data_IF_811243686896
#
_entry.id   IF_811243686896
#
_cell.length_a   1.000
_cell.length_b   1.000
_cell.length_c   1.000
_cell.angle_alpha   90.00
_cell.angle_beta   90.00
_cell.angle_gamma   90.00
#
_symmetry.space_group_name_H-M   'P 1'
#
loop_
_entity.id
_entity.type
_entity.pdbx_description
1 polymer ?
#
# COMPACT_ATOMS: atom_id res chain seq x y z
N UNK A 1 -11.30 50.94 -55.08
CA UNK A 1 -10.97 49.36 -54.93
C UNK A 1 -9.23 49.36 -53.82
N UNK A 2 -9.58 49.12 -52.75
CA UNK A 2 -8.69 48.78 -51.71
C UNK A 2 -8.14 47.30 -51.75
N UNK A 3 -7.10 47.08 -51.99
CA UNK A 3 -5.96 45.58 -51.55
C UNK A 3 -6.42 45.12 -50.31
N UNK A 4 -6.65 43.92 -49.91
CA UNK A 4 -6.91 43.31 -48.77
C UNK A 4 -5.56 42.62 -48.37
N UNK A 5 -5.31 43.24 -47.15
CA UNK A 5 -3.84 42.48 -46.66
C UNK A 5 -4.37 41.08 -45.15
N UNK A 6 -4.34 40.33 -46.16
CA UNK A 6 -4.55 38.90 -45.12
C UNK A 6 -3.48 38.60 -43.61
N UNK A 7 -4.50 38.91 -42.76
CA UNK A 7 -3.58 38.78 -41.41
C UNK A 7 -3.42 37.55 -41.41
N UNK A 8 -2.17 37.19 -40.51
CA UNK A 8 -1.22 36.20 -39.81
C UNK A 8 -1.76 36.04 -38.69
N UNK A 9 -2.60 34.85 -38.22
CA UNK A 9 -2.19 34.98 -37.11
C UNK A 9 -1.36 34.62 -36.32
N UNK A 10 -0.46 34.98 -35.32
CA UNK A 10 0.76 34.69 -34.63
C UNK A 10 -0.09 33.93 -33.46
N UNK A 11 -0.46 32.52 -33.27
CA UNK A 11 -0.25 31.58 -32.76
C UNK A 11 0.58 31.76 -31.55
N UNK A 12 0.67 32.34 -30.49
CA UNK A 12 1.49 32.79 -29.18
C UNK A 12 1.08 31.77 -28.34
N UNK A 13 2.22 30.79 -28.33
CA UNK A 13 2.39 29.62 -27.68
C UNK A 13 2.40 30.36 -26.15
N UNK A 14 1.61 30.46 -25.12
CA UNK A 14 1.54 30.73 -24.06
C UNK A 14 2.05 29.48 -23.12
N UNK A 15 3.81 30.10 -23.36
CA UNK A 15 4.29 29.36 -21.95
C UNK A 15 3.88 30.02 -20.43
N UNK A 16 3.10 28.79 -20.38
CA UNK A 16 2.84 28.82 -18.71
C UNK A 16 4.58 28.37 -18.12
N UNK A 17 5.04 29.97 -18.20
CA UNK A 17 6.10 29.80 -17.17
C UNK A 17 5.48 30.56 -16.12
N UNK A 18 5.89 30.48 -14.71
CA UNK A 18 5.37 31.06 -14.01
C UNK A 18 4.10 30.71 -12.68
N UNK A 19 3.48 29.62 -12.70
CA UNK A 19 2.63 29.73 -11.13
C UNK A 19 3.34 29.80 -9.91
N UNK A 20 3.41 31.21 -9.59
CA UNK A 20 3.74 31.06 -8.00
C UNK A 20 3.20 29.94 -7.06
N UNK A 21 4.14 29.44 -6.36
CA UNK A 21 2.89 28.39 -5.53
C UNK A 21 2.59 29.66 -4.63
N UNK A 22 1.07 28.97 -4.76
CA UNK A 22 0.39 30.00 -3.68
C UNK A 22 0.65 29.65 -2.15
N UNK A 23 0.37 30.06 -1.17
CA UNK A 23 0.59 29.82 0.03
C UNK A 23 -0.17 28.58 1.30
N UNK A 24 0.47 27.71 1.39
CA UNK A 24 0.02 26.25 1.82
C UNK A 24 0.17 25.15 1.02
N UNK A 25 1.46 25.07 -0.19
CA UNK A 25 1.41 23.66 -1.21
C UNK A 25 1.92 22.24 -0.16
N UNK A 26 1.09 21.45 -0.20
CA UNK A 26 1.11 20.22 0.25
C UNK A 26 2.25 19.57 -0.98
N UNK A 27 3.34 18.86 -0.27
CA UNK A 27 4.32 18.01 -1.01
C UNK A 27 3.88 16.91 -0.59
N UNK A 28 4.28 15.72 -1.79
CA UNK A 28 4.43 14.66 -1.85
C UNK A 28 5.43 14.12 -2.29
N UNK A 29 6.32 13.49 -1.79
CA UNK A 29 7.29 12.40 -2.33
C UNK A 29 7.41 11.09 -1.91
N UNK A 30 7.45 10.39 -2.72
CA UNK A 30 7.80 9.30 -2.58
C UNK A 30 9.05 8.58 -3.45
N UNK A 31 9.64 7.63 -2.60
CA UNK A 31 10.58 7.06 -2.14
C UNK A 31 10.24 5.48 -2.55
N UNK A 32 10.67 4.38 -3.45
CA UNK A 32 10.75 3.06 -3.49
C UNK A 32 12.09 2.82 -3.02
N UNK A 33 12.04 1.79 -2.75
CA UNK A 33 13.53 0.45 -2.42
C UNK A 33 14.28 0.75 -3.37
N UNK A 34 15.29 1.28 -4.03
CA UNK A 34 16.13 0.80 -5.16
C UNK A 34 16.64 -0.19 -4.97
N UNK A 35 17.03 -0.72 -6.10
CA UNK A 35 17.56 -2.03 -5.99
C UNK A 35 18.81 -2.41 -5.14
N UNK A 36 19.24 -1.31 -4.54
CA UNK A 36 20.69 -1.51 -3.36
C UNK A 36 20.23 -1.05 -2.22
N UNK A 37 19.02 -0.58 -1.80
CA UNK A 37 18.21 -0.51 -0.04
C UNK A 37 17.03 -1.18 -0.30
N UNK A 38 16.88 -2.39 -1.00
CA UNK A 38 15.36 -3.23 -1.05
C UNK A 38 15.37 -3.87 0.91
N UNK A 39 16.55 -3.87 1.31
CA UNK A 39 16.31 -4.24 3.09
C UNK A 39 15.55 -3.22 3.42
N UNK A 40 15.24 -1.82 3.32
CA UNK A 40 14.26 -1.23 3.66
C UNK A 40 12.82 -1.26 3.53
N UNK A 41 12.47 -1.97 2.44
CA UNK A 41 10.89 -2.30 2.31
C UNK A 41 10.69 -3.93 2.36
N UNK A 42 12.12 -4.59 2.48
CA UNK A 42 11.15 -6.15 2.37
C UNK A 42 10.40 -5.88 4.42
N UNK A 43 11.15 -5.23 5.52
CA UNK A 43 10.12 -5.33 6.10
C UNK A 43 8.57 -5.07 6.27
N UNK A 44 8.50 -3.97 5.27
CA UNK A 44 7.06 -3.72 5.12
C UNK A 44 6.23 -4.71 4.83
N UNK A 45 7.06 -5.53 3.24
CA UNK A 45 5.68 -6.61 2.62
C UNK A 45 5.93 -7.67 3.98
N UNK A 46 6.68 -7.60 4.57
CA UNK A 46 7.05 -8.90 5.37
C UNK A 46 5.70 -8.70 6.75
N UNK A 47 5.51 -7.21 7.24
CA UNK A 47 4.23 -6.52 7.91
C UNK A 47 3.20 -6.80 7.25
N UNK A 48 2.96 -6.67 5.94
CA UNK A 48 1.78 -6.99 5.42
C UNK A 48 1.10 -7.88 5.66
N UNK A 49 2.29 -8.91 5.33
CA UNK A 49 1.80 -10.51 5.24
C UNK A 49 1.74 -11.01 6.56
N UNK A 50 2.27 -10.53 7.52
CA UNK A 50 1.91 -10.60 8.83
C UNK A 50 0.66 -10.73 9.69
N UNK A 51 0.63 -9.44 8.62
CA UNK A 51 -0.98 -8.76 9.01
C UNK A 51 -1.98 -9.56 8.80
N UNK A 52 -1.95 -10.41 6.91
CA UNK A 52 -2.68 -10.87 6.55
C UNK A 52 -2.76 -12.44 7.04
N UNK A 53 -1.71 -13.09 7.63
CA UNK A 53 -1.51 -14.59 7.52
C UNK A 53 -1.34 -14.96 9.43
N UNK A 54 -0.25 -14.28 9.89
CA UNK A 54 0.55 -14.31 10.62
C UNK A 54 -0.47 -14.70 12.11
N UNK A 55 -0.09 -15.93 12.87
CA UNK A 55 -0.86 -16.54 13.99
C UNK A 55 -2.40 -16.04 13.75
N UNK A 56 -3.05 -16.63 12.52
CA UNK A 56 -4.10 -17.10 12.41
C UNK A 56 -4.48 -18.83 12.44
N UNK A 57 -5.91 -18.66 12.67
CA UNK A 57 -6.78 -19.93 12.51
C UNK A 57 -7.18 -20.29 10.65
N UNK A 58 -7.70 -18.78 10.38
CA UNK A 58 -7.98 -19.05 8.81
C UNK A 58 -7.02 -17.91 8.30
N UNK A 59 -6.41 -18.41 7.00
CA UNK A 59 -5.00 -17.51 5.91
C UNK A 59 -5.86 -17.60 4.84
N UNK A 60 -5.80 -16.13 3.93
CA UNK A 60 -5.52 -15.57 3.05
C UNK A 60 -3.88 -15.65 2.10
N UNK A 61 -4.53 -15.58 1.05
CA UNK A 61 -3.32 -15.69 0.02
C UNK A 61 -2.09 -14.37 0.47
N UNK A 62 -0.64 -15.33 1.15
CA UNK A 62 0.49 -14.20 1.09
C UNK A 62 0.58 -13.24 -0.10
N UNK A 63 1.15 -12.01 0.04
CA UNK A 63 1.14 -11.07 -0.75
C UNK A 63 2.79 -11.34 -1.65
N UNK A 64 2.91 -11.60 -3.02
CA UNK A 64 4.34 -11.45 -3.46
C UNK A 64 4.78 -9.79 -3.96
N UNK A 65 6.08 -9.40 -3.64
CA UNK A 65 6.15 -8.18 -4.13
C UNK A 65 6.53 -8.13 -6.21
N UNK A 66 5.59 -6.73 -6.11
CA UNK A 66 5.58 -6.28 -7.41
C UNK A 66 6.51 -4.97 -7.86
N UNK A 67 7.07 -5.21 -8.08
CA UNK A 67 8.19 -4.03 -8.47
C UNK A 67 7.46 -2.89 -9.45
N UNK A 68 6.78 -3.25 -11.01
CA UNK A 68 5.92 -2.13 -11.39
C UNK A 68 5.03 -2.28 -10.54
N UNK A 69 4.33 -2.13 -9.69
CA UNK A 69 3.29 -1.63 -9.22
C UNK A 69 4.12 -0.40 -8.27
N UNK A 70 5.32 -1.32 -7.54
CA UNK A 70 6.03 0.06 -6.83
C UNK A 70 6.41 1.24 -7.74
N UNK A 71 7.00 0.92 -8.95
CA UNK A 71 7.55 1.80 -9.86
C UNK A 71 6.34 2.78 -10.16
N UNK A 72 5.37 2.26 -10.62
CA UNK A 72 3.91 3.07 -11.01
C UNK A 72 2.78 3.86 -10.04
N UNK A 73 3.63 3.39 -8.28
CA UNK A 73 2.87 4.54 -7.75
C UNK A 73 4.14 5.89 -7.38
N UNK A 74 5.45 5.51 -7.54
CA UNK A 74 6.56 6.68 -8.09
C UNK A 74 5.91 7.60 -8.45
N UNK A 75 5.44 6.96 -9.83
CA UNK A 75 5.02 7.91 -10.97
C UNK A 75 4.05 8.90 -11.03
N UNK A 76 2.71 8.06 -9.66
CA UNK A 76 1.39 8.46 -9.64
C UNK A 76 1.77 9.93 -8.32
N UNK A 77 3.24 9.73 -8.26
CA UNK A 77 2.83 10.62 -6.88
C UNK A 77 3.91 12.52 -7.12
N UNK A 78 4.47 11.93 -8.73
CA UNK A 78 5.25 13.36 -9.31
C UNK A 78 4.70 14.67 -8.99
N UNK A 79 5.40 15.63 -8.97
CA UNK A 79 4.39 16.94 -8.85
C UNK A 79 3.64 17.50 -9.84
N UNK A 80 3.78 16.81 -11.08
CA UNK A 80 3.30 16.98 -12.54
C UNK A 80 2.06 16.20 -12.27
N UNK A 81 1.89 14.85 -11.68
CA UNK A 81 1.00 14.24 -11.53
C UNK A 81 -0.24 14.41 -10.28
N UNK A 82 0.27 14.41 -9.21
CA UNK A 82 -0.87 14.76 -8.15
C UNK A 82 -1.19 15.92 -7.46
N UNK A 83 -2.26 16.29 -7.81
CA UNK A 83 -3.17 17.14 -7.50
C UNK A 83 -3.27 16.78 -5.79
N UNK A 84 -2.73 17.26 -4.88
CA UNK A 84 -3.44 17.00 -3.52
C UNK A 84 -4.83 17.36 -3.22
N UNK A 85 -5.72 16.03 -2.68
CA UNK A 85 -7.00 16.03 -2.73
C UNK A 85 -8.02 16.95 -1.54
N UNK A 86 -6.76 17.16 -0.55
CA UNK A 86 -7.21 18.23 0.28
C UNK A 86 -5.86 19.11 0.73
N UNK A 87 -6.48 20.02 1.62
CA UNK A 87 -5.25 21.26 2.16
C UNK A 87 -4.56 20.67 3.43
N UNK A 88 -4.39 19.55 3.96
CA UNK A 88 -3.92 18.87 4.95
C UNK A 88 -3.36 17.38 4.79
N UNK A 89 -2.24 17.48 4.90
CA UNK A 89 -1.44 16.19 4.91
C UNK A 89 -2.32 15.18 5.76
N UNK A 90 -2.69 14.90 6.25
CA UNK A 90 -3.84 14.00 6.70
C UNK A 90 -5.20 14.24 6.01
N UNK A 91 -5.93 14.83 5.52
CA UNK A 91 -6.87 14.66 4.82
C UNK A 91 -6.59 14.25 3.40
N UNK A 92 -4.97 14.45 2.87
CA UNK A 92 -5.13 13.63 1.41
C UNK A 92 -4.62 12.26 2.12
N UNK A 93 -3.99 11.78 3.03
CA UNK A 93 -3.76 10.69 3.75
C UNK A 93 -5.10 9.80 3.65
N UNK A 94 -6.26 10.38 4.35
CA UNK A 94 -7.55 10.30 4.45
C UNK A 94 -8.42 9.42 3.42
N UNK A 95 -7.84 10.40 2.26
CA UNK A 95 -8.65 10.47 0.59
C UNK A 95 -7.80 8.80 0.06
N UNK A 96 -6.22 9.17 0.01
CA UNK A 96 -5.34 7.93 -0.25
C UNK A 96 -5.93 6.94 0.53
N UNK A 97 -6.23 6.62 1.72
CA UNK A 97 -6.67 5.33 2.62
C UNK A 97 -7.85 4.49 1.66
N UNK A 98 -8.77 5.33 0.92
CA UNK A 98 -10.14 5.15 0.12
C UNK A 98 -9.51 4.27 -0.85
N UNK A 99 -8.40 4.54 -1.76
CA UNK A 99 -7.98 4.05 -3.16
C UNK A 99 -7.00 2.89 -2.80
N UNK A 100 -6.15 2.68 -1.69
CA UNK A 100 -5.54 2.21 -1.41
C UNK A 100 -4.76 2.00 -0.17
N UNK A 101 -3.76 0.82 0.30
CA UNK A 101 -3.63 0.52 1.67
C UNK A 101 -2.26 1.86 1.79
N UNK A 102 -2.66 2.15 3.08
CA UNK A 102 -1.63 3.50 3.91
C UNK A 102 -1.94 3.07 5.42
N UNK A 103 -0.15 3.47 5.90
CA UNK A 103 -0.14 3.21 7.01
C UNK A 103 0.92 4.48 7.43
N UNK A 104 0.46 5.10 8.93
CA UNK A 104 1.24 6.21 9.07
C UNK A 104 2.93 5.64 9.99
N UNK A 105 4.16 6.42 9.60
CA UNK A 105 5.28 6.08 9.68
C UNK A 105 5.34 6.80 11.07
N UNK A 106 4.97 6.54 12.25
CA UNK A 106 5.48 7.98 13.77
C UNK A 106 6.82 7.50 14.23
N UNK A 107 7.02 5.35 14.10
CA UNK A 107 8.25 5.29 14.65
C UNK A 107 9.54 5.18 14.20
N UNK A 108 10.95 5.30 14.95
CA UNK A 108 12.00 4.98 14.28
C UNK A 108 12.55 3.83 14.31
N UNK A 109 13.89 2.96 13.69
CA UNK A 109 13.86 1.71 14.19
C UNK A 109 12.94 0.51 12.91
N UNK A 110 13.97 -0.51 13.63
CA UNK A 110 13.81 -1.50 13.12
C UNK A 110 12.05 -2.36 12.85
N UNK A 111 11.36 -1.89 13.55
CA UNK A 111 10.18 -2.28 13.67
C UNK A 111 9.05 -1.69 13.28
N UNK A 112 9.44 0.10 12.59
CA UNK A 112 8.60 0.74 12.18
C UNK A 112 7.19 0.44 10.89
N UNK A 113 7.79 -0.15 10.37
CA UNK A 113 6.44 -0.84 9.46
C UNK A 113 5.44 -1.84 10.03
N UNK A 114 6.03 -2.33 10.88
CA UNK A 114 4.99 -3.80 11.71
C UNK A 114 4.43 -2.68 12.67
N UNK A 115 4.63 -1.68 13.23
CA UNK A 115 3.89 -1.03 14.01
C UNK A 115 2.86 -0.06 13.35
N UNK A 116 3.07 0.42 12.21
CA UNK A 116 2.47 1.43 11.37
C UNK A 116 1.39 0.30 10.68
N UNK A 117 2.05 -1.18 10.10
CA UNK A 117 1.06 -1.86 9.86
C UNK A 117 -0.30 -2.18 11.19
N UNK A 118 0.24 -2.29 12.02
CA UNK A 118 -0.66 -2.98 13.16
C UNK A 118 -1.54 -1.49 13.68
N UNK A 119 -1.29 -0.40 13.16
CA UNK A 119 -1.83 0.88 14.19
C UNK A 119 -2.65 0.94 12.94
N UNK A 120 -2.74 0.89 11.77
CA UNK A 120 -4.04 0.75 10.19
C UNK A 120 -4.85 -0.27 10.33
N UNK A 121 -4.39 -1.41 10.85
CA UNK A 121 -5.18 -2.78 11.16
C UNK A 121 -5.85 -2.61 12.39
N UNK A 122 -5.52 -2.11 13.73
CA UNK A 122 -6.33 -1.60 14.85
C UNK A 122 -7.48 0.05 14.35
N UNK A 123 -7.32 0.47 13.83
CA UNK A 123 -7.99 1.36 12.89
C UNK A 123 -9.02 1.15 12.69
N UNK A 124 -8.93 0.41 11.08
CA UNK A 124 -9.97 -0.29 10.77
C UNK A 124 -10.80 -1.57 11.13
N UNK A 125 -10.10 -2.41 11.95
CA UNK A 125 -10.71 -3.16 12.86
C UNK A 125 -11.78 -2.55 13.86
N UNK A 126 -11.86 -1.16 14.28
CA UNK A 126 -12.80 -0.84 15.15
C UNK A 126 -13.66 -0.09 14.75
N UNK A 127 -14.00 0.33 13.25
CA UNK A 127 -14.27 0.30 12.24
C UNK A 127 -15.61 -0.97 11.62
N UNK A 128 -15.17 -1.57 12.21
CA UNK A 128 -15.30 -2.98 11.89
C UNK A 128 -16.04 -4.36 13.00
N UNK A 129 -16.76 -3.51 14.34
CA UNK A 129 -17.23 -4.08 15.60
C UNK A 129 -18.10 -5.25 15.27
N UNK A 130 -18.44 -5.89 14.11
CA UNK A 130 -19.09 -6.62 13.77
C UNK A 130 -19.33 -7.35 12.15
N UNK A 131 -19.05 -8.40 11.75
CA UNK A 131 -19.12 -8.81 10.40
C UNK A 131 -20.68 -8.46 9.85
N UNK A 132 -20.15 -7.62 9.20
CA UNK A 132 -21.29 -6.77 8.13
C UNK A 132 -22.94 -8.11 7.82
N UNK A 133 -23.80 -8.12 7.49
CA UNK A 133 -24.76 -8.33 7.02
C UNK A 133 -25.15 -8.39 5.55
N UNK A 134 -24.95 -7.16 5.56
CA UNK A 134 -26.05 -6.95 4.19
C UNK A 134 -24.62 -5.59 3.29
N UNK A 135 -24.92 -5.68 1.94
CA UNK A 135 -24.17 -4.72 1.17
C UNK A 135 -24.28 -3.24 1.39
N UNK A 136 -25.06 -2.74 2.11
CA UNK A 136 -25.10 -1.19 2.53
C UNK A 136 -24.00 -1.45 3.68
N UNK A 137 -23.91 -1.77 4.40
CA UNK A 137 -22.82 -1.82 6.06
C UNK A 137 -21.80 -1.79 4.92
N UNK A 138 -21.70 -2.88 4.15
CA UNK A 138 -20.18 -2.79 3.32
C UNK A 138 -19.98 -1.28 2.58
N UNK A 139 -20.55 -0.63 2.24
CA UNK A 139 -20.89 0.29 1.60
C UNK A 139 -20.26 1.41 2.50
N UNK A 140 -21.22 1.57 3.86
CA UNK A 140 -20.64 2.40 4.82
C UNK A 140 -19.50 2.55 5.44
N UNK A 141 -18.73 1.01 5.37
CA UNK A 141 -17.03 0.60 5.75
C UNK A 141 -16.24 1.13 4.88
N UNK A 142 -16.57 0.97 3.55
CA UNK A 142 -15.81 1.52 2.44
C UNK A 142 -15.84 3.16 2.43
N UNK A 143 -16.84 3.56 2.27
CA UNK A 143 -17.12 5.30 3.01
C UNK A 143 -15.90 5.68 3.61
N UNK A 144 -15.61 5.15 4.93
CA UNK A 144 -14.81 5.28 5.85
C UNK A 144 -13.44 4.87 5.68
N UNK A 145 -12.77 5.94 5.77
CA UNK A 145 -11.33 6.13 5.02
C UNK A 145 -10.25 4.72 5.77
N UNK A 146 -10.40 4.37 7.56
CA UNK A 146 -9.93 3.69 7.85
C UNK A 146 -10.57 2.25 7.84
N UNK A 147 -12.06 2.14 7.54
CA UNK A 147 -12.80 0.69 6.53
C UNK A 147 -11.72 0.76 5.70
N UNK A 148 -12.05 1.47 5.01
CA UNK A 148 -11.51 1.24 2.96
C UNK A 148 -9.98 0.88 3.64
N UNK A 149 -9.20 1.32 4.01
CA UNK A 149 -7.92 1.15 4.06
C UNK A 149 -7.78 -0.25 4.31
N UNK A 150 -8.53 -0.82 5.36
CA UNK A 150 -8.36 -2.34 5.98
C UNK A 150 -8.76 -2.89 4.82
N UNK A 151 -9.64 -3.23 3.95
CA UNK A 151 -10.69 -3.48 2.52
C UNK A 151 -9.41 -3.62 2.15
N UNK A 152 -8.30 -2.72 1.24
CA UNK A 152 -7.35 -2.77 0.43
C UNK A 152 -6.39 -3.86 1.36
N UNK A 153 -6.16 -3.82 2.24
CA UNK A 153 -5.15 -4.69 3.25
C UNK A 153 -5.45 -6.20 3.24
N UNK A 154 -6.65 -6.34 3.37
CA UNK A 154 -7.25 -7.64 3.52
C UNK A 154 -8.39 -8.07 2.56
N UNK A 155 -7.86 -7.97 1.01
CA UNK A 155 -8.69 -8.33 0.06
C UNK A 155 -7.94 -9.32 -0.07
N UNK A 156 -9.11 -10.84 -0.05
CA UNK A 156 -8.24 -12.26 0.00
C UNK A 156 -8.02 -12.47 -1.61
N UNK A 157 -8.44 -11.76 -2.82
CA UNK A 157 -8.20 -12.00 -4.02
C UNK A 157 -6.72 -11.37 -4.37
N UNK A 158 -6.19 -10.66 -3.37
CA UNK A 158 -4.61 -10.32 -4.08
C UNK A 158 -3.71 -11.03 -4.00
N UNK A 159 -2.80 -11.21 -4.76
CA UNK A 159 -1.84 -12.30 -4.50
C UNK A 159 -0.25 -11.29 -4.70
N UNK A 160 -0.63 -9.87 -5.34
CA UNK A 160 0.74 -9.25 -5.78
C UNK A 160 0.68 -8.01 -4.38
N UNK A 161 1.55 -7.08 -4.36
CA UNK A 161 1.58 -5.99 -3.78
C UNK A 161 2.84 -5.23 -4.09
N UNK A 162 3.04 -3.58 -4.50
CA UNK A 162 3.77 -2.81 -4.39
C UNK A 162 3.82 -2.04 -3.85
N UNK A 163 4.84 -1.68 -3.19
CA UNK A 163 4.71 -0.45 -1.71
C UNK A 163 6.12 0.77 -1.96
N UNK A 164 5.58 1.76 -1.36
CA UNK A 164 6.84 2.97 -1.18
C UNK A 164 6.35 3.34 -0.23
N UNK A 165 7.47 4.49 -0.19
CA UNK A 165 7.32 5.24 1.64
C UNK A 165 7.12 6.88 0.30
N UNK A 166 5.85 7.23 1.15
CA UNK A 166 5.69 8.62 1.05
C UNK A 166 5.73 9.46 2.60
N UNK A 167 6.52 10.70 2.22
CA UNK A 167 6.31 12.22 3.00
C UNK A 167 5.27 12.80 2.18
N UNK A 168 4.38 13.21 3.25
CA UNK A 168 3.50 14.44 3.02
C UNK A 168 4.20 15.86 3.70
N UNK A 169 4.47 16.76 3.08
CA UNK A 169 4.87 18.11 4.00
C UNK A 169 3.81 19.23 3.65
N UNK A 170 3.27 20.06 4.73
CA UNK A 170 2.29 20.56 4.99
C UNK A 170 3.27 22.12 5.22
N UNK A 171 3.50 23.16 4.12
CA UNK A 171 4.34 24.68 4.25
C UNK A 171 4.19 25.47 5.47
N UNK A 172 4.75 25.69 6.39
CA UNK A 172 4.84 26.44 7.37
C UNK A 172 3.99 28.10 6.57
N UNK A 173 3.59 28.53 7.01
CA UNK A 173 3.73 30.50 6.97
C UNK A 173 5.01 30.94 7.23
N UNK A 174 5.18 31.51 5.61
CA UNK A 174 7.03 32.06 5.47
C UNK A 174 7.71 33.00 6.79
N UNK A 175 7.07 32.96 7.89
CA UNK A 175 7.75 33.65 9.09
C UNK A 175 8.19 32.97 10.32
N UNK A 176 7.34 31.76 10.72
CA UNK A 176 7.23 31.52 11.92
C UNK A 176 7.25 30.13 12.57
N UNK A 177 6.79 29.19 11.14
CA UNK A 177 6.53 28.00 12.21
C UNK A 177 6.95 26.93 11.40
N UNK A 178 8.01 25.31 11.57
CA UNK A 178 8.39 24.81 10.75
C UNK A 178 7.17 23.86 10.11
N UNK A 179 7.63 23.78 9.06
CA UNK A 179 6.68 22.71 8.55
C UNK A 179 6.41 21.16 8.88
N UNK A 180 5.34 20.63 9.07
CA UNK A 180 4.64 19.35 9.35
C UNK A 180 5.25 18.28 8.46
N UNK A 181 6.09 17.30 8.59
CA UNK A 181 6.34 16.59 7.42
C UNK A 181 5.55 15.20 8.11
N UNK A 182 4.89 14.36 7.31
CA UNK A 182 4.45 13.01 7.55
C UNK A 182 4.35 11.96 6.57
N UNK A 183 5.50 11.19 7.13
CA UNK A 183 6.18 9.95 6.70
C UNK A 183 4.83 8.93 6.65
N UNK A 184 4.78 8.69 5.73
CA UNK A 184 3.40 6.79 5.62
C UNK A 184 3.83 5.75 4.41
N UNK A 185 3.85 4.83 4.67
CA UNK A 185 3.95 3.40 3.78
C UNK A 185 2.37 3.58 2.81
N UNK A 186 2.65 3.47 1.51
CA UNK A 186 1.57 3.50 0.79
C UNK A 186 1.46 2.26 -0.14
N UNK A 187 1.11 1.30 -0.38
CA UNK A 187 0.69 0.03 -0.94
C UNK A 187 -0.27 -0.31 -2.06
N UNK A 188 -0.22 -0.63 -3.19
CA UNK A 188 -0.89 -0.96 -3.95
C UNK A 188 -1.43 -2.73 -3.85
N UNK A 189 -2.28 -3.01 -4.09
CA UNK A 189 -2.52 -4.76 -4.20
C UNK A 189 -2.82 -5.27 -5.74
N UNK A 190 -2.55 -6.15 -6.42
CA UNK A 190 -2.81 -7.36 -7.41
C UNK A 190 -3.72 -8.06 -7.15
N UNK A 191 -4.23 -8.53 -7.82
CA UNK A 191 -5.78 -7.69 -8.18
C UNK A 191 -6.13 -6.84 -7.28
N UNK A 192 -6.39 -5.57 -7.76
CA UNK A 192 -6.98 -4.31 -6.56
C UNK A 192 -8.20 -5.03 -5.98
N UNK A 193 -8.92 -4.43 -4.55
CA UNK A 193 -10.11 -4.53 -4.21
C UNK A 193 -11.27 -4.16 -4.79
N UNK A 194 -12.02 -4.52 -4.48
CA UNK A 194 -13.62 -4.66 -4.66
C UNK A 194 -14.32 -3.66 -4.02
N UNK A 195 -14.60 -2.10 -4.79
CA UNK A 195 -15.13 -1.32 -3.49
C UNK A 195 -16.75 -2.26 -3.31
N UNK A 196 -17.15 -1.80 -1.84
CA UNK A 196 -18.61 -1.88 -1.47
C UNK A 196 -18.62 -3.21 -1.24
N UNK A 197 -17.47 -4.58 -1.61
CA UNK A 197 -17.93 -5.79 -1.22
C UNK A 197 -17.02 -5.90 -0.10
N UNK A 198 -17.14 -7.34 -0.10
CA UNK A 198 -16.84 -7.85 1.67
C UNK A 198 -15.28 -8.17 1.10
N UNK A 199 -14.21 -7.73 1.92
CA UNK A 199 -13.02 -8.19 1.29
C UNK A 199 -12.42 -9.32 1.72
N UNK A 200 -13.17 -10.12 3.10
CA UNK A 200 -12.71 -11.37 3.31
C UNK A 200 -13.67 -11.86 3.71
N UNK A 201 -14.41 -13.27 4.19
CA UNK A 201 -15.05 -13.82 4.43
C UNK A 201 -15.24 -14.00 6.07
N UNK A 202 -16.50 -14.74 6.82
CA UNK A 202 -16.83 -14.16 7.88
C UNK A 202 -15.48 -15.03 8.94
N UNK A 203 -15.33 -15.82 8.87
CA UNK A 203 -14.39 -17.01 9.33
C UNK A 203 -12.71 -16.14 9.03
N UNK A 204 -12.26 -16.05 8.58
CA UNK A 204 -11.76 -14.65 8.34
C UNK A 204 -11.31 -13.96 9.52
N UNK A 205 -12.27 -13.18 9.91
CA UNK A 205 -12.68 -12.00 10.09
C UNK A 205 -12.69 -12.85 11.90
N UNK A 206 -13.60 -13.76 12.20
CA UNK A 206 -13.12 -14.14 13.66
C UNK A 206 -11.85 -14.68 13.85
N UNK A 207 -11.05 -15.22 13.04
CA UNK A 207 -10.03 -15.21 12.84
C UNK A 207 -9.30 -14.10 13.26
N UNK A 208 -9.30 -13.33 12.76
CA UNK A 208 -8.15 -11.47 13.05
C UNK A 208 -8.78 -11.77 14.07
N UNK A 209 -9.75 -11.09 14.64
CA UNK A 209 -10.69 -10.46 16.10
C UNK A 209 -9.75 -11.36 17.18
N UNK A 210 -9.88 -13.18 16.90
CA UNK A 210 -9.08 -13.22 18.01
C UNK A 210 -7.47 -13.55 18.28
N UNK A 211 -6.88 -12.78 16.77
CA UNK A 211 -5.53 -13.17 17.31
C UNK A 211 -5.12 -11.46 18.53
N UNK A 212 -4.49 -12.08 19.13
CA UNK A 212 -3.63 -11.74 20.54
C UNK A 212 -2.07 -11.09 20.29
N UNK A 213 -1.32 -11.87 19.52
CA UNK A 213 0.01 -11.42 19.64
C UNK A 213 0.28 -10.11 18.32
N UNK A 214 0.42 -9.02 19.03
CA UNK A 214 0.91 -7.92 18.10
C UNK A 214 1.97 -8.13 16.97
N UNK A 215 1.44 -7.47 15.84
CA UNK A 215 2.60 -7.75 14.90
C UNK A 215 3.72 -7.47 15.11
N UNK A 216 4.53 -7.02 16.16
CA UNK A 216 5.83 -6.65 16.40
C UNK A 216 6.45 -7.25 17.22
N UNK A 217 5.23 -8.57 17.67
CA UNK A 217 6.46 -10.01 18.16
C UNK A 217 6.17 -11.18 17.35
N UNK A 218 5.93 -10.78 16.05
CA UNK A 218 5.76 -11.81 15.46
C UNK A 218 7.24 -11.45 13.97
N UNK A 219 7.39 -12.74 13.23
CA UNK A 219 8.58 -13.19 12.71
C UNK A 219 8.10 -13.64 11.53
N UNK A 220 9.34 -13.91 10.50
CA UNK A 220 9.30 -14.49 9.04
C UNK A 220 8.57 -16.06 8.87
N UNK A 221 9.19 -16.54 10.43
CA UNK A 221 8.56 -18.04 10.15
C UNK A 221 6.93 -18.01 10.65
N UNK A 222 6.44 -16.97 11.24
CA UNK A 222 4.76 -17.39 11.48
C UNK A 222 4.19 -17.12 10.48
N UNK A 223 4.90 -16.68 9.07
CA UNK A 223 4.13 -17.16 7.53
C UNK A 223 3.98 -18.08 7.68
N UNK A 224 5.26 -18.97 7.85
CA UNK A 224 5.03 -20.67 7.19
C UNK A 224 4.64 -21.53 8.04
N UNK A 225 4.01 -21.37 9.35
CA UNK A 225 3.19 -22.10 9.92
C UNK A 225 2.09 -22.68 9.73
N UNK A 226 1.87 -23.72 9.39
CA UNK A 226 0.94 -24.72 9.20
C UNK A 226 -0.59 -24.86 10.03
N UNK A 227 -1.77 -24.29 9.59
CA UNK A 227 -2.59 -24.25 10.62
C UNK A 227 -3.13 -25.43 10.69
N UNK A 228 -2.70 -26.07 12.09
CA UNK A 228 -3.61 -27.05 12.66
C UNK A 228 -4.80 -26.74 13.22
N UNK A 229 -6.05 -27.60 11.78
CA UNK A 229 -7.07 -28.02 11.67
C UNK A 229 -7.73 -28.04 10.32
N UNK A 230 -7.51 -27.07 9.46
CA UNK A 230 -7.87 -27.05 8.20
C UNK A 230 -7.28 -28.34 7.02
N UNK A 231 -8.63 -28.89 6.21
CA UNK A 231 -8.21 -29.72 5.73
C UNK A 231 -7.37 -29.22 4.32
N UNK A 232 -6.58 -30.34 4.15
CA UNK A 232 -5.05 -29.96 3.70
C UNK A 232 -5.95 -29.94 2.17
N UNK A 233 -6.19 -28.68 1.28
CA UNK A 233 -6.67 -28.96 -0.58
C UNK A 233 -5.03 -29.04 -0.91
N UNK A 234 -4.88 -29.69 -0.96
CA UNK A 234 -3.94 -30.32 -2.05
C UNK A 234 -3.33 -29.74 -2.85
N UNK A 235 -1.88 -29.08 -2.20
CA UNK A 235 -1.23 -28.29 -3.19
C UNK A 235 -0.54 -29.54 -3.86
N UNK A 236 -0.43 -29.47 -5.06
CA UNK A 236 1.03 -30.39 -6.00
C UNK A 236 2.23 -30.34 -5.36
N UNK A 237 2.74 -30.73 -4.68
CA UNK A 237 4.41 -30.57 -4.30
C UNK A 237 4.79 -30.91 -5.76
N UNK A 238 5.50 -29.41 -6.17
CA UNK A 238 6.55 -29.29 -7.30
C UNK A 238 7.77 -30.18 -6.52
N UNK A 239 8.08 -31.37 -6.38
CA UNK A 239 9.65 -32.19 -6.31
C UNK A 239 10.52 -31.71 -7.14
N UNK A 240 11.14 -30.94 -6.81
CA UNK A 240 12.46 -30.23 -7.54
C UNK A 240 13.34 -31.28 -7.34
N UNK A 241 13.38 -32.36 -8.42
CA UNK A 241 14.45 -33.40 -8.62
C UNK A 241 15.45 -32.75 -9.08
N UNK A 242 16.85 -32.77 -8.14
CA UNK A 242 17.98 -32.25 -8.55
C UNK A 242 18.99 -33.25 -9.68
N UNK A 243 19.04 -32.90 -10.46
CA UNK A 243 19.76 -33.54 -11.71
C UNK A 243 21.69 -33.21 -11.23
N UNK A 244 21.50 -34.39 -10.63
CA UNK A 244 22.98 -34.39 -10.75
C UNK A 244 23.94 -34.92 -11.41
N UNK A 245 24.44 -34.37 -12.73
CA UNK A 245 25.30 -34.56 -13.80
C UNK A 245 26.58 -34.87 -13.24
N UNK A 246 27.49 -36.40 -13.20
CA UNK A 246 28.18 -37.05 -13.34
C UNK A 246 29.27 -36.97 -14.44
N UNK A 247 30.01 -35.55 -14.48
CA UNK A 247 31.00 -36.00 -16.22
C UNK A 247 32.06 -37.24 -15.39
N UNK A 248 32.27 -37.78 -16.63
CA UNK A 248 33.20 -38.72 -16.41
C UNK A 248 34.25 -38.77 -17.77
N UNK A 249 35.41 -38.52 -17.26
CA UNK A 249 36.03 -38.25 -18.16
C UNK A 249 37.07 -39.35 -18.42
N UNK A 250 36.97 -39.67 -19.64
CA UNK A 250 37.91 -40.87 -20.16
C UNK A 250 39.10 -40.38 -21.00
N UNK A 251 40.51 -40.65 -20.71
CA UNK A 251 41.72 -40.11 -21.11
C UNK A 251 41.76 -41.30 -22.48
N UNK A 252 42.08 -41.70 -22.99
CA UNK A 252 43.36 -42.38 -24.08
C UNK A 252 43.39 -42.19 -25.31
#
# INVERSE_FOLDING_TARGET
>A
MGPIFKGAAVVCLAALSGLQPAAGDLQFNVETADKGKHLLLGDAYTSLNLARVGHMSVRIGILTENSELAEGLKDAFTPAAYAAPANTCEGAIAELKKTKFTAKLTESGDQKYRQAVQKALEAGLNELQSYPDSEEKWREFWENADGANLAHLLWTNSTGVGCAVGTCTQGGDQNRTAGTSIAFLFCEMKPAAVENKAPFDKEYYEALTERKTPLTQMTEEDLKVPVQGGAAAAVPSLLVAGLTAIVAFASA
#
